data_IF_948338222187
#
_entry.id   IF_948338222187
#
_cell.length_a   1.000
_cell.length_b   1.000
_cell.length_c   1.000
_cell.angle_alpha   90.00
_cell.angle_beta   90.00
_cell.angle_gamma   90.00
#
_symmetry.space_group_name_H-M   'P 1'
#
loop_
_entity.id
_entity.type
_entity.pdbx_description
1 polymer ?
#
# COMPACT_ATOMS: atom_id res chain seq x y z
N UNK A 1 -20.71 7.51 -14.02
CA UNK A 1 -22.13 6.81 -13.62
C UNK A 1 -21.40 5.06 -13.75
N UNK A 2 -21.18 4.84 -12.85
CA UNK A 2 -20.79 3.35 -12.80
C UNK A 2 -21.69 2.87 -11.63
N UNK A 3 -23.22 2.55 -12.02
CA UNK A 3 -24.02 1.29 -11.37
C UNK A 3 -23.17 0.50 -10.73
N UNK A 4 -23.36 0.52 -9.33
CA UNK A 4 -22.77 -0.49 -8.42
C UNK A 4 -23.84 -1.74 -8.83
N UNK A 5 -23.48 -2.81 -8.57
CA UNK A 5 -24.20 -4.03 -9.07
C UNK A 5 -24.69 -4.14 -7.44
N UNK A 6 -25.80 -3.99 -6.96
CA UNK A 6 -26.16 -4.86 -5.45
C UNK A 6 -26.10 -6.23 -6.20
N UNK A 7 -24.94 -7.13 -5.61
CA UNK A 7 -24.81 -8.46 -5.36
C UNK A 7 -25.52 -8.39 -4.46
N UNK A 8 -26.83 -9.58 -4.96
CA UNK A 8 -28.14 -9.82 -3.48
C UNK A 8 -27.21 -11.19 -2.61
N UNK A 9 -27.10 -10.55 -1.84
CA UNK A 9 -26.43 -11.56 -0.27
C UNK A 9 -26.91 -13.12 -0.56
N UNK A 10 -27.64 -14.15 -1.11
CA UNK A 10 -27.62 -14.88 -1.32
C UNK A 10 -26.56 -16.03 -2.05
N UNK A 11 -26.06 -15.48 -2.70
CA UNK A 11 -25.07 -15.67 -4.12
C UNK A 11 -23.34 -15.52 -3.36
N UNK A 12 -23.13 -14.86 -2.19
CA UNK A 12 -21.70 -15.14 -1.30
C UNK A 12 -21.94 -15.87 -0.27
N UNK A 13 -22.59 -16.69 0.07
CA UNK A 13 -23.00 -17.43 1.37
C UNK A 13 -21.87 -18.38 1.83
N UNK A 14 -20.85 -18.75 0.81
CA UNK A 14 -19.97 -20.10 1.01
C UNK A 14 -18.45 -19.94 -0.04
N UNK A 15 -18.32 -18.34 0.68
CA UNK A 15 -16.87 -17.72 0.22
C UNK A 15 -15.73 -17.77 1.13
N UNK A 16 -14.89 -18.69 1.44
CA UNK A 16 -13.84 -18.44 2.76
C UNK A 16 -12.99 -17.73 1.62
N UNK A 17 -12.61 -16.43 1.89
CA UNK A 17 -11.92 -15.32 1.92
C UNK A 17 -10.30 -14.91 2.53
N UNK A 18 -8.91 -14.67 1.83
CA UNK A 18 -8.65 -14.20 2.55
C UNK A 18 -7.27 -13.16 1.56
N UNK A 19 -7.13 -12.19 2.51
CA UNK A 19 -6.38 -11.00 2.26
C UNK A 19 -5.12 -10.85 2.69
N UNK A 20 -4.39 -10.35 1.81
CA UNK A 20 -2.33 -9.90 2.42
C UNK A 20 -2.67 -8.56 2.95
N UNK A 21 -3.74 -8.12 3.58
CA UNK A 21 -4.16 -7.01 3.78
C UNK A 21 -4.77 -6.85 5.56
N UNK A 22 -3.89 -6.21 6.28
CA UNK A 22 -4.45 -5.50 7.60
C UNK A 22 -5.93 -5.53 7.24
N UNK A 23 -7.30 -5.96 8.12
CA UNK A 23 -8.54 -5.89 7.91
C UNK A 23 -9.31 -5.83 9.13
N UNK A 24 -10.12 -4.74 9.15
CA UNK A 24 -10.74 -4.68 10.25
C UNK A 24 -12.26 -4.33 9.50
N UNK A 25 -13.18 -5.49 10.17
CA UNK A 25 -14.70 -5.53 10.14
C UNK A 25 -15.24 -5.13 10.78
N UNK A 26 -16.02 -4.09 10.53
CA UNK A 26 -17.07 -3.38 11.79
C UNK A 26 -18.34 -3.73 11.32
N UNK A 27 -19.02 -4.09 12.39
CA UNK A 27 -20.61 -4.79 12.23
C UNK A 27 -21.38 -3.47 12.70
N UNK A 28 -21.90 -2.91 11.06
CA UNK A 28 -22.92 -1.58 11.31
C UNK A 28 -23.83 -1.59 11.62
N UNK A 29 -24.97 -2.73 11.08
CA UNK A 29 -26.24 -2.78 11.12
C UNK A 29 -26.26 -4.67 11.06
N UNK A 30 -27.44 -4.82 12.04
CA UNK A 30 -27.82 -6.23 12.30
C UNK A 30 -26.52 -7.10 12.78
N UNK A 31 -26.79 -8.69 12.73
CA UNK A 31 -25.38 -9.65 13.46
C UNK A 31 -24.89 -10.34 12.15
N UNK A 32 -23.77 -10.82 12.18
CA UNK A 32 -23.00 -11.56 11.20
C UNK A 32 -22.00 -12.69 12.26
N UNK A 33 -22.20 -13.56 11.89
CA UNK A 33 -21.29 -14.80 12.35
C UNK A 33 -19.64 -15.28 11.22
N UNK A 34 -18.99 -14.66 11.79
CA UNK A 34 -17.73 -14.88 11.31
C UNK A 34 -17.13 -16.15 11.83
N UNK A 35 -16.88 -16.91 11.10
CA UNK A 35 -16.00 -18.55 11.14
C UNK A 35 -14.38 -18.31 10.47
N UNK A 36 -13.14 -18.47 11.10
CA UNK A 36 -11.87 -18.03 10.99
C UNK A 36 -11.17 -19.08 10.94
N UNK A 37 -10.25 -19.46 10.42
CA UNK A 37 -9.12 -20.21 9.88
C UNK A 37 -7.77 -19.17 10.58
N UNK A 38 -7.48 -19.86 11.93
CA UNK A 38 -6.24 -18.88 12.76
C UNK A 38 -5.08 -18.77 12.17
N UNK A 39 -4.59 -20.00 11.18
CA UNK A 39 -3.26 -19.84 10.43
C UNK A 39 -3.09 -18.92 9.42
N UNK A 40 -2.51 -18.26 8.63
CA UNK A 40 -1.99 -18.06 7.66
C UNK A 40 -2.20 -19.12 6.40
N UNK A 41 -2.74 -18.77 5.33
CA UNK A 41 -3.17 -19.65 4.83
C UNK A 41 -1.55 -19.37 3.35
N UNK A 42 -1.52 -20.48 2.66
CA UNK A 42 -0.12 -20.26 1.78
C UNK A 42 -1.32 -19.93 0.37
N UNK A 43 -0.37 -19.55 -0.53
CA UNK A 43 -0.59 -18.95 -1.68
C UNK A 43 -1.43 -20.07 -3.01
N UNK A 44 -0.62 -21.44 -2.65
CA UNK A 44 -0.67 -22.80 -3.28
C UNK A 44 -2.11 -23.14 -2.76
N UNK A 45 -2.68 -23.18 -2.19
CA UNK A 45 -4.08 -23.67 -1.28
C UNK A 45 -5.20 -22.63 -1.82
N UNK A 46 -5.23 -21.79 -2.48
CA UNK A 46 -6.21 -21.22 -3.00
C UNK A 46 -6.78 -21.66 -4.43
N UNK A 47 -7.87 -21.46 -5.01
CA UNK A 47 -8.53 -21.56 -6.33
C UNK A 47 -7.68 -21.14 -7.32
N UNK A 48 -6.92 -21.80 -8.35
CA UNK A 48 -6.13 -20.52 -8.92
C UNK A 48 -7.13 -20.21 -10.34
N UNK A 49 -6.88 -19.27 -10.71
CA UNK A 49 -7.47 -18.52 -11.88
C UNK A 49 -8.85 -17.87 -11.28
N UNK A 50 -9.07 -17.84 -10.27
CA UNK A 50 -9.88 -16.68 -9.61
C UNK A 50 -9.25 -14.92 -9.22
N UNK A 51 -10.00 -14.19 -9.87
CA UNK A 51 -9.93 -12.86 -9.08
C UNK A 51 -9.63 -12.34 -7.77
N UNK A 52 -10.17 -13.00 -7.02
CA UNK A 52 -10.79 -13.34 -5.32
C UNK A 52 -9.81 -14.80 -4.98
N UNK A 53 -9.56 -14.63 -3.87
CA UNK A 53 -9.29 -15.81 -3.19
C UNK A 53 -9.71 -16.77 -2.17
N UNK A 54 -9.76 -18.02 -3.09
CA UNK A 54 -11.22 -18.41 -2.16
C UNK A 54 -10.41 -20.25 -1.76
N UNK A 55 -10.68 -20.22 -0.75
CA UNK A 55 -9.73 -21.73 -0.24
C UNK A 55 -10.95 -22.74 -0.51
N UNK A 56 -10.69 -23.82 -1.63
CA UNK A 56 -11.77 -24.71 -1.84
C UNK A 56 -11.85 -25.48 -0.57
N UNK A 57 -11.40 -25.77 0.81
CA UNK A 57 -11.84 -26.55 1.85
C UNK A 57 -11.12 -25.68 3.25
N UNK A 58 -12.39 -24.86 3.81
CA UNK A 58 -12.40 -23.96 4.78
C UNK A 58 -12.39 -24.89 6.20
N UNK A 59 -11.61 -24.87 6.95
CA UNK A 59 -11.17 -25.33 8.31
C UNK A 59 -11.86 -24.43 9.36
N UNK A 60 -13.12 -24.17 10.12
CA UNK A 60 -13.78 -23.39 11.38
C UNK A 60 -12.64 -23.76 12.25
N UNK A 61 -11.90 -23.10 13.03
CA UNK A 61 -11.02 -23.33 14.44
C UNK A 61 -11.80 -22.01 15.36
N UNK A 62 -12.11 -20.81 14.79
CA UNK A 62 -13.26 -20.01 15.79
C UNK A 62 -13.85 -19.47 14.78
N UNK A 63 -15.20 -19.14 15.95
CA UNK A 63 -16.37 -18.07 15.27
C UNK A 63 -16.47 -17.93 16.18
N UNK A 64 -17.30 -16.58 15.94
CA UNK A 64 -18.32 -15.18 16.75
C UNK A 64 -19.07 -14.74 15.99
N UNK A 65 -19.87 -14.40 16.38
CA UNK A 65 -21.54 -13.43 16.25
C UNK A 65 -20.93 -11.81 16.40
N UNK A 66 -21.28 -11.52 15.59
CA UNK A 66 -20.65 -9.35 15.71
C UNK A 66 -22.32 -9.28 15.44
N UNK A 67 -22.42 -8.09 16.76
CA UNK A 67 -23.16 -7.49 17.09
C UNK A 67 -23.20 -5.64 16.35
N UNK A 68 -24.13 -5.26 15.81
CA UNK A 68 -23.92 -3.23 15.37
C UNK A 68 -22.71 -2.86 16.91
N UNK A 69 -21.58 -2.21 16.49
CA UNK A 69 -20.77 -1.84 17.06
C UNK A 69 -19.26 -3.09 17.48
N UNK A 70 -19.48 -3.97 17.01
CA UNK A 70 -17.97 -4.63 17.29
C UNK A 70 -17.38 -4.31 15.79
N UNK A 71 -16.36 -5.19 16.58
CA UNK A 71 -14.92 -5.10 15.58
C UNK A 71 -14.34 -6.27 15.98
N UNK A 72 -14.39 -6.76 14.18
CA UNK A 72 -13.17 -7.91 14.00
C UNK A 72 -11.95 -7.55 13.32
N UNK A 73 -10.57 -8.02 14.18
CA UNK A 73 -9.61 -7.49 13.15
C UNK A 73 -9.27 -8.86 12.90
N UNK A 74 -8.73 -8.88 11.62
CA UNK A 74 -7.88 -10.03 11.02
C UNK A 74 -6.49 -9.69 10.24
N UNK A 75 -5.99 -10.48 11.23
CA UNK A 75 -4.47 -9.90 10.18
C UNK A 75 -4.19 -10.48 8.72
N UNK A 76 -2.82 -10.39 7.77
CA UNK A 76 -2.56 -10.89 6.86
C UNK A 76 -3.06 -12.09 6.51
N UNK A 77 -3.44 -12.76 6.04
CA UNK A 77 -3.29 -14.06 5.32
C UNK A 77 -4.61 -15.25 6.26
N UNK A 78 -5.51 -15.02 6.71
CA UNK A 78 -6.34 -15.51 8.01
C UNK A 78 -7.11 -15.46 6.67
N UNK A 79 -7.32 -16.74 6.71
CA UNK A 79 -9.21 -16.82 5.96
C UNK A 79 -9.98 -16.65 6.81
N UNK A 80 -11.26 -16.35 6.43
CA UNK A 80 -12.52 -16.02 7.21
C UNK A 80 -13.66 -15.65 6.14
N UNK A 81 -15.12 -16.66 7.06
CA UNK A 81 -15.82 -16.67 5.99
C UNK A 81 -17.50 -15.88 7.11
N UNK A 82 -17.77 -15.59 6.82
CA UNK A 82 -19.09 -14.02 7.46
C UNK A 82 -20.42 -14.50 6.21
N UNK A 83 -21.21 -15.21 7.25
CA UNK A 83 -22.76 -15.59 6.92
C UNK A 83 -23.97 -14.32 8.11
N UNK A 84 -24.58 -14.03 7.32
CA UNK A 84 -25.14 -12.63 7.76
C UNK A 84 -26.66 -13.77 8.85
N UNK A 85 -26.98 -12.94 10.45
CA UNK A 85 -27.88 -13.72 11.23
C UNK A 85 -28.85 -12.93 10.92
N UNK A 86 -30.00 -12.97 9.81
CA UNK A 86 -30.92 -12.44 9.69
C UNK A 86 -30.86 -11.87 7.89
N UNK A 87 -32.06 -10.93 8.18
CA UNK A 87 -32.39 -10.03 6.87
C UNK A 87 -31.65 -9.45 6.37
N UNK A 88 -31.30 -8.80 7.52
CA UNK A 88 -30.29 -7.05 7.06
C UNK A 88 -29.16 -7.46 8.09
N UNK A 89 -28.06 -6.90 7.56
CA UNK A 89 -27.35 -7.30 7.78
C UNK A 89 -26.01 -6.06 7.17
N UNK A 90 -25.41 -5.11 7.81
CA UNK A 90 -24.26 -4.57 7.08
C UNK A 90 -22.63 -4.44 7.86
N UNK A 91 -22.08 -4.84 7.40
CA UNK A 91 -20.48 -5.07 7.32
C UNK A 91 -19.40 -4.06 7.28
N UNK A 92 -19.03 -3.25 7.48
CA UNK A 92 -17.61 -2.40 6.82
C UNK A 92 -16.45 -2.89 6.82
N UNK A 93 -16.01 -3.14 5.87
CA UNK A 93 -14.52 -3.55 5.72
C UNK A 93 -13.35 -2.79 5.30
N UNK A 94 -12.63 -1.91 6.72
CA UNK A 94 -11.49 -1.57 6.12
C UNK A 94 -10.25 -1.87 6.15
N UNK A 95 -9.85 -2.11 4.93
CA UNK A 95 -8.65 -2.57 4.57
C UNK A 95 -7.35 -1.65 4.63
N UNK A 96 -6.08 -2.03 5.48
CA UNK A 96 -4.73 -1.31 5.29
C UNK A 96 -3.90 -2.30 4.55
N UNK A 97 -3.46 -1.65 3.32
CA UNK A 97 -2.53 -2.54 2.38
C UNK A 97 -1.54 -1.83 2.52
N UNK A 98 -0.23 -2.37 3.03
CA UNK A 98 1.23 -2.80 3.43
C UNK A 98 1.66 -2.55 1.75
N UNK A 99 2.86 -1.65 1.29
CA UNK A 99 3.26 -1.63 -0.07
C UNK A 99 4.47 -3.19 0.29
N UNK A 100 4.50 -3.54 -1.06
CA UNK A 100 5.36 -4.62 -1.32
C UNK A 100 6.55 -4.25 -1.56
N UNK A 101 7.96 -5.21 -1.39
CA UNK A 101 9.19 -4.79 -1.25
C UNK A 101 9.48 -4.54 -2.97
N UNK A 102 8.43 -5.24 -3.99
CA UNK A 102 8.76 -5.30 -5.56
C UNK A 102 7.74 -3.34 -5.38
N UNK A 103 6.90 -3.12 -4.96
CA UNK A 103 6.37 -1.92 -5.19
C UNK A 103 7.18 -0.72 -4.62
N UNK A 104 7.82 -1.08 -3.43
CA UNK A 104 8.54 0.27 -3.05
C UNK A 104 9.81 0.22 -3.31
N UNK A 105 10.29 -1.27 -3.89
CA UNK A 105 12.03 -0.86 -4.79
C UNK A 105 11.73 -0.93 -6.00
N UNK A 106 10.68 -0.41 -6.95
CA UNK A 106 10.18 -0.38 -8.33
C UNK A 106 9.60 1.78 -7.89
N UNK A 107 9.10 1.65 -7.03
CA UNK A 107 8.67 3.11 -6.72
C UNK A 107 10.53 4.11 -6.48
N UNK A 108 10.97 3.36 -5.38
CA UNK A 108 11.99 4.13 -4.85
C UNK A 108 13.35 4.40 -6.59
N UNK A 109 13.32 3.39 -7.08
CA UNK A 109 14.30 3.64 -8.45
C UNK A 109 13.93 4.55 -9.64
N UNK A 110 12.32 4.21 -9.36
CA UNK A 110 11.66 5.74 -10.01
C UNK A 110 12.03 6.93 -10.05
N UNK A 111 11.95 7.03 -8.65
CA UNK A 111 11.82 8.35 -7.86
C UNK A 111 13.76 8.76 -7.82
N UNK A 112 14.40 8.06 -7.87
CA UNK A 112 15.76 8.35 -8.56
C UNK A 112 16.65 8.28 -9.88
N UNK A 113 15.78 8.40 -10.80
CA UNK A 113 15.88 8.38 -12.14
C UNK A 113 15.70 9.39 -12.69
N UNK A 114 14.17 9.86 -11.90
CA UNK A 114 13.62 11.60 -12.64
C UNK A 114 14.78 12.70 -12.59
N UNK A 115 15.09 13.08 -11.15
CA UNK A 115 15.86 13.92 -11.13
C UNK A 115 17.39 13.91 -11.86
N UNK A 116 18.19 12.74 -11.82
CA UNK A 116 18.98 13.06 -12.34
C UNK A 116 19.08 12.05 -13.58
N UNK A 117 19.06 12.85 -14.81
CA UNK A 117 19.23 12.20 -16.01
C UNK A 117 20.58 11.54 -15.95
N UNK A 118 20.82 10.36 -15.27
CA UNK A 118 21.63 9.80 -15.65
C UNK A 118 22.35 9.14 -17.19
N UNK A 119 22.98 10.19 -17.38
CA UNK A 119 23.84 9.87 -18.73
C UNK A 119 24.35 9.00 -19.05
N UNK A 120 25.37 8.19 -17.93
CA UNK A 120 25.98 7.04 -18.22
C UNK A 120 25.24 6.26 -18.52
N UNK A 121 26.16 5.83 -20.26
CA UNK A 121 25.63 4.74 -21.27
C UNK A 121 26.82 3.58 -20.14
N UNK A 122 26.14 2.52 -20.48
CA UNK A 122 27.33 1.26 -20.58
C UNK A 122 28.32 1.63 -21.86
N UNK A 123 29.34 1.38 -21.71
CA UNK A 123 30.29 1.55 -22.67
C UNK A 123 31.56 0.45 -22.18
N UNK A 124 31.59 -0.40 -23.43
CA UNK A 124 32.87 -1.20 -23.29
C UNK A 124 33.84 -0.54 -24.08
N UNK A 125 34.90 -0.27 -23.55
CA UNK A 125 36.24 0.53 -23.27
C UNK A 125 37.01 -0.54 -23.44
N UNK A 126 37.29 -1.86 -23.23
CA UNK A 126 38.13 -2.83 -23.26
C UNK A 126 37.92 -3.82 -24.30
N UNK A 127 36.93 -4.00 -25.34
CA UNK A 127 36.45 -4.45 -26.20
C UNK A 127 37.74 -5.06 -27.56
N UNK A 128 37.91 -6.22 -27.04
CA UNK A 128 38.97 -7.15 -28.06
C UNK A 128 37.68 -7.88 -28.69
N UNK A 129 38.58 -8.20 -29.90
CA UNK A 129 38.20 -9.49 -31.31
C UNK A 129 37.91 -10.31 -30.79
N UNK A 130 36.56 -10.70 -30.69
CA UNK A 130 35.91 -11.79 -30.00
C UNK A 130 35.81 -13.34 -30.88
N UNK A 131 35.92 -14.40 -30.72
CA UNK A 131 35.71 -15.14 -31.37
C UNK A 131 34.15 -15.78 -31.58
N UNK A 132 33.37 -15.93 -30.61
CA UNK A 132 32.50 -15.89 -30.63
C UNK A 132 31.34 -14.43 -30.62
N UNK A 133 30.77 -13.95 -31.45
CA UNK A 133 30.71 -12.02 -31.78
C UNK A 133 29.12 -12.29 -30.47
N UNK A 134 28.23 -12.71 -30.71
CA UNK A 134 27.50 -13.11 -29.54
C UNK A 134 27.56 -13.52 -28.06
N UNK A 135 28.51 -13.71 -27.94
CA UNK A 135 29.35 -13.83 -26.79
C UNK A 135 29.30 -12.96 -25.56
N UNK A 136 28.41 -12.65 -24.89
CA UNK A 136 28.32 -11.99 -23.24
C UNK A 136 29.83 -12.24 -22.24
N UNK A 137 31.11 -11.17 -22.53
CA UNK A 137 32.02 -12.25 -21.67
C UNK A 137 31.71 -11.63 -20.29
N UNK A 138 32.36 -12.60 -19.44
CA UNK A 138 32.75 -12.25 -17.86
C UNK A 138 32.71 -10.69 -17.75
N UNK A 139 33.68 -10.08 -17.96
CA UNK A 139 34.08 -8.64 -18.13
C UNK A 139 32.51 -7.66 -18.34
N UNK A 140 32.34 -7.85 -19.52
CA UNK A 140 31.33 -6.76 -19.49
C UNK A 140 30.08 -7.64 -18.34
N UNK A 141 29.64 -8.58 -17.68
CA UNK A 141 28.54 -9.14 -16.77
C UNK A 141 28.89 -8.10 -15.77
N UNK A 142 30.60 -8.22 -15.24
CA UNK A 142 30.87 -7.60 -14.15
C UNK A 142 30.96 -6.06 -13.97
N UNK A 143 31.15 -5.37 -15.42
CA UNK A 143 30.74 -4.39 -15.65
C UNK A 143 29.49 -3.78 -15.33
N UNK A 144 28.19 -4.78 -15.89
CA UNK A 144 26.74 -4.24 -15.93
C UNK A 144 26.80 -4.23 -14.29
N UNK A 145 27.65 -4.92 -13.57
CA UNK A 145 26.83 -5.07 -12.36
C UNK A 145 27.76 -3.91 -11.66
N UNK A 146 28.71 -3.41 -11.64
CA UNK A 146 29.01 -2.09 -10.68
C UNK A 146 28.18 -1.14 -11.14
N UNK A 147 28.14 -0.80 -12.29
CA UNK A 147 27.52 0.08 -12.63
C UNK A 147 25.86 0.09 -12.05
N UNK A 148 25.00 -0.97 -12.37
CA UNK A 148 23.82 -1.10 -11.17
C UNK A 148 24.04 -0.72 -9.59
N UNK A 149 25.26 -1.27 -9.17
CA UNK A 149 25.83 -1.37 -7.67
C UNK A 149 26.44 0.25 -7.47
N UNK A 150 26.95 1.11 -8.37
CA UNK A 150 27.22 2.61 -8.38
C UNK A 150 26.14 3.49 -8.08
N UNK A 151 24.58 2.68 -8.93
CA UNK A 151 23.10 3.14 -8.91
C UNK A 151 22.84 3.26 -7.27
N UNK A 152 22.59 1.99 -7.10
CA UNK A 152 22.11 1.81 -5.36
C UNK A 152 22.86 2.61 -4.56
N UNK A 153 24.81 3.06 -4.59
CA UNK A 153 25.12 3.31 -3.31
C UNK A 153 24.82 4.46 -3.60
N UNK A 154 25.08 5.02 -4.79
CA UNK A 154 24.47 6.52 -5.01
C UNK A 154 23.24 6.98 -4.43
N UNK A 155 22.16 6.04 -4.17
CA UNK A 155 20.97 6.50 -4.27
C UNK A 155 20.45 6.31 -2.42
N UNK A 156 21.46 5.92 -1.85
CA UNK A 156 21.26 5.75 -0.11
C UNK A 156 21.21 7.17 0.43
N UNK A 157 21.47 8.25 -0.27
CA UNK A 157 21.23 9.37 0.32
C UNK A 157 19.79 9.51 0.77
N UNK A 158 19.34 10.11 2.11
CA UNK A 158 18.35 10.02 2.31
C UNK A 158 16.81 9.24 2.21
N UNK A 159 16.98 7.58 2.37
CA UNK A 159 15.52 6.85 2.47
C UNK A 159 14.58 7.04 2.87
N UNK A 160 14.74 7.86 4.35
CA UNK A 160 13.84 8.29 5.21
C UNK A 160 13.14 9.72 4.61
N UNK A 161 13.56 10.33 3.89
CA UNK A 161 12.48 11.37 2.60
C UNK A 161 11.93 10.61 1.38
N UNK A 162 12.46 10.18 0.86
CA UNK A 162 11.43 9.48 0.08
C UNK A 162 10.70 8.40 0.47
N UNK A 163 10.63 7.31 1.61
CA UNK A 163 9.98 7.03 1.89
C UNK A 163 8.55 7.76 3.08
N UNK A 164 8.83 8.72 3.42
CA UNK A 164 7.56 9.94 3.40
C UNK A 164 6.90 10.23 2.80
N UNK A 165 7.49 10.59 1.50
CA UNK A 165 6.28 10.70 0.37
C UNK A 165 6.13 9.47 -0.06
N UNK A 166 6.88 8.95 -0.49
CA UNK A 166 5.95 7.92 -0.91
C UNK A 166 4.61 6.97 -0.02
N UNK A 167 4.74 7.25 1.01
CA UNK A 167 3.59 6.59 1.89
C UNK A 167 2.74 7.38 2.07
N UNK A 168 3.16 9.20 1.79
CA UNK A 168 1.68 9.66 2.04
C UNK A 168 1.23 9.98 0.14
N UNK A 169 1.90 9.85 -0.56
CA UNK A 169 0.80 9.55 -1.98
C UNK A 169 -0.56 9.39 -1.88
N UNK A 170 -1.08 10.64 -2.83
CA UNK A 170 -2.43 10.53 -3.10
C UNK A 170 -2.98 9.40 -3.59
N UNK A 171 -4.31 8.09 -3.22
CA UNK A 171 -4.52 6.85 -4.05
C UNK A 171 -5.26 8.24 -4.94
N UNK A 172 -5.43 7.46 -6.61
CA UNK A 172 -5.98 7.64 -7.64
C UNK A 172 -7.11 8.32 -7.79
N UNK A 173 -8.24 7.53 -6.79
CA UNK A 173 -9.58 7.98 -6.68
C UNK A 173 -9.80 9.06 -5.37
N UNK A 174 -8.84 9.53 -4.70
CA UNK A 174 -9.15 10.29 -3.45
C UNK A 174 -7.99 12.17 -4.45
N UNK A 175 -8.85 12.40 -4.55
CA UNK A 175 -8.49 14.31 -5.03
C UNK A 175 -8.83 15.03 -4.33
N UNK A 176 -7.69 15.66 -3.85
CA UNK A 176 -7.71 16.52 -2.66
C UNK A 176 -8.24 18.00 -3.76
N UNK A 177 -9.41 18.25 -3.18
CA UNK A 177 -9.77 20.11 -4.00
C UNK A 177 -9.21 20.84 -3.08
N UNK A 178 -7.71 21.78 -3.58
CA UNK A 178 -7.35 22.71 -2.74
C UNK A 178 -8.81 23.55 -2.36
N UNK A 179 -8.22 24.55 -0.77
CA UNK A 179 -9.22 25.18 -0.60
C UNK A 179 -9.46 25.86 -1.58
N UNK A 180 -10.59 27.11 -2.18
CA UNK A 180 -10.90 27.97 -3.11
C UNK A 180 -10.25 29.31 -2.72
N UNK A 181 -9.86 29.32 -1.42
CA UNK A 181 -9.63 30.54 -1.00
C UNK A 181 -8.24 30.23 -0.04
N UNK A 182 -7.14 29.89 -0.60
CA UNK A 182 -6.14 29.27 0.53
C UNK A 182 -5.27 30.91 1.02
N UNK A 183 -5.49 30.66 2.79
CA UNK A 183 -4.84 31.50 3.27
C UNK A 183 -2.80 31.40 3.09
N UNK A 184 -2.82 33.04 3.02
CA UNK A 184 -1.41 33.70 2.70
C UNK A 184 -0.43 32.52 4.06
N UNK A 185 1.05 32.76 3.95
CA UNK A 185 1.40 32.00 4.61
C UNK A 185 1.54 33.28 6.31
N UNK A 186 1.13 33.95 5.97
CA UNK A 186 0.93 35.40 7.19
C UNK A 186 -0.44 34.76 7.81
N UNK A 187 -1.48 34.84 7.42
CA UNK A 187 -3.14 34.45 7.87
C UNK A 187 -2.43 33.04 8.16
N UNK A 188 -1.80 32.21 7.86
CA UNK A 188 -1.93 30.83 8.55
C UNK A 188 -1.37 30.98 9.95
N UNK A 189 0.06 31.48 9.74
CA UNK A 189 0.90 31.69 11.29
C UNK A 189 -0.14 32.83 12.45
N UNK A 190 -0.56 33.63 11.73
CA UNK A 190 -1.42 34.31 12.26
C UNK A 190 -2.39 33.51 13.30
N UNK A 191 -3.11 32.64 12.39
CA UNK A 191 -3.88 31.63 13.26
C UNK A 191 -4.04 30.72 14.11
N UNK A 192 -2.56 30.30 14.04
CA UNK A 192 -2.41 29.42 14.97
C UNK A 192 -0.96 29.93 16.13
N UNK A 193 -1.02 31.38 15.97
CA UNK A 193 -1.01 31.86 17.09
C UNK A 193 -2.43 32.41 18.13
N UNK A 194 -3.31 32.52 17.25
CA UNK A 194 -4.40 32.74 17.62
C UNK A 194 -5.45 31.71 18.83
N UNK A 195 -4.40 30.19 18.93
CA UNK A 195 -4.69 28.86 18.90
C UNK A 195 -6.08 28.31 18.12
N UNK A 196 -6.15 28.73 16.99
CA UNK A 196 -7.04 28.09 16.53
C UNK A 196 -6.39 26.69 15.83
N UNK A 197 -7.19 25.73 16.01
CA UNK A 197 -7.21 24.12 15.89
C UNK A 197 -6.61 23.98 14.38
N UNK A 198 -6.08 23.51 14.40
CA UNK A 198 -5.69 23.10 12.69
C UNK A 198 -6.36 21.41 12.63
N UNK A 199 -7.14 21.60 11.42
CA UNK A 199 -8.00 20.27 11.65
C UNK A 199 -7.40 20.08 10.10
N UNK A 200 -7.14 18.31 10.15
CA UNK A 200 -6.52 17.84 9.17
C UNK A 200 -7.97 17.24 8.27
N UNK A 201 -7.39 17.64 7.22
CA UNK A 201 -7.98 16.95 5.42
C UNK A 201 -8.31 16.02 5.77
N UNK A 202 -9.22 15.47 5.78
CA UNK A 202 -9.60 13.78 5.41
C UNK A 202 -9.53 13.38 4.56
N UNK A 203 -8.97 13.97 3.64
CA UNK A 203 -8.69 13.54 2.06
C UNK A 203 -7.36 13.38 2.13
N UNK A 204 -6.58 14.17 2.89
CA UNK A 204 -5.49 14.21 2.60
C UNK A 204 -4.26 12.73 3.30
N UNK A 205 -3.34 12.60 2.97
CA UNK A 205 -2.48 11.66 3.32
C UNK A 205 -1.48 12.63 4.45
N UNK A 206 -1.24 12.26 5.44
CA UNK A 206 0.24 12.65 6.00
C UNK A 206 1.04 11.60 7.03
N UNK A 207 2.42 12.06 6.91
CA UNK A 207 3.24 11.60 7.66
C UNK A 207 4.41 12.65 8.26
N UNK A 208 4.99 12.00 9.53
CA UNK A 208 6.27 13.16 9.80
C UNK A 208 6.96 12.17 10.17
N UNK A 209 8.63 12.79 10.13
CA UNK A 209 9.70 12.05 10.67
C UNK A 209 10.45 13.07 12.02
N UNK A 210 10.72 12.36 12.95
CA UNK A 210 11.04 13.09 13.82
C UNK A 210 12.86 13.32 13.76
N UNK A 211 13.40 14.24 13.63
CA UNK A 211 14.67 14.28 12.74
C UNK A 211 15.32 14.39 14.59
N UNK A 212 16.62 15.30 14.24
CA UNK A 212 18.11 14.99 15.14
C UNK A 212 17.54 16.90 15.36
N UNK A 213 17.91 17.74 16.38
CA UNK A 213 17.99 18.59 17.06
C UNK A 213 16.64 19.52 16.53
N UNK A 214 15.24 19.16 17.00
CA UNK A 214 14.16 19.79 16.69
C UNK A 214 13.78 20.05 15.59
N UNK A 215 14.28 19.08 14.74
CA UNK A 215 13.58 19.51 13.00
C UNK A 215 12.90 18.51 12.67
N UNK A 216 11.62 18.39 12.69
CA UNK A 216 10.59 17.28 12.26
C UNK A 216 10.39 18.02 10.74
N UNK A 217 10.23 16.71 10.11
CA UNK A 217 10.28 16.31 8.71
C UNK A 217 8.15 16.37 8.74
N UNK A 218 7.50 17.27 8.26
CA UNK A 218 6.44 16.79 7.60
C UNK A 218 6.25 16.23 6.34
N UNK A 219 5.41 15.29 5.73
CA UNK A 219 5.04 14.96 4.46
C UNK A 219 3.64 14.92 4.19
N UNK A 220 2.78 15.37 3.06
CA UNK A 220 1.66 15.81 3.18
C UNK A 220 0.96 15.79 1.53
N UNK A 221 0.32 14.33 0.76
CA UNK A 221 -0.04 13.61 -0.31
C UNK A 221 1.24 13.75 -1.04
N UNK A 222 2.36 13.42 -0.89
CA UNK A 222 3.39 12.81 -1.93
C UNK A 222 4.74 13.98 -1.62
N UNK A 223 4.22 14.76 -0.88
CA UNK A 223 5.57 16.31 -1.00
C UNK A 223 5.94 16.32 0.59
N UNK A 224 7.13 16.87 0.90
CA UNK A 224 7.41 17.61 1.91
C UNK A 224 7.26 19.01 2.54
#
# INVERSE_FOLDING_TARGET
>A
MRTGRRIRAESMADLSLAFHDDVFLVQAWGRRRWRIHTRPVADQEYIPGLDIRILPDFQTEQEWILGPSDLLYLPPGVAHWGSAEGHDCITCSVGFRAPTLQEMAAAWCEARIQPHAIQDRYRDTTLSPQQHPAEITRQALTHAQQLLQTFFERATEEPGRWFGCFVTEPKPHLQVEPRANPLSMEQFTLALRRNRQLIRNGWSRFAFIRGTADQDFLYVNGEE
#
